data_IF_759459821038
#
_entry.id   IF_759459821038
#
_cell.length_a   1.000
_cell.length_b   1.000
_cell.length_c   1.000
_cell.angle_alpha   90.00
_cell.angle_beta   90.00
_cell.angle_gamma   90.00
#
_symmetry.space_group_name_H-M   'P 1'
#
loop_
_entity.id
_entity.type
_entity.pdbx_description
1 polymer ?
#
# COMPACT_ATOMS: atom_id res chain seq x y z
N UNK A 1 -10.56 -8.02 -65.77
CA UNK A 1 -10.66 -8.65 -64.58
C UNK A 1 -9.91 -8.60 -63.39
N UNK A 2 -10.30 -7.95 -62.46
CA UNK A 2 -9.57 -8.20 -61.62
C UNK A 2 -7.91 -8.21 -60.97
N UNK A 3 -6.83 -7.22 -60.75
CA UNK A 3 -6.66 -6.30 -59.73
C UNK A 3 -6.59 -7.46 -58.18
N UNK A 4 -5.50 -7.19 -57.70
CA UNK A 4 -5.22 -6.95 -56.26
C UNK A 4 -3.51 -7.37 -56.31
N UNK A 5 -3.20 -6.55 -55.47
CA UNK A 5 -1.92 -6.01 -55.14
C UNK A 5 -1.07 -6.89 -54.19
N UNK A 6 0.26 -6.90 -54.70
CA UNK A 6 1.11 -7.18 -53.93
C UNK A 6 1.40 -6.73 -52.92
N UNK A 7 1.00 -7.40 -51.41
CA UNK A 7 0.92 -6.27 -49.99
C UNK A 7 2.03 -6.42 -49.20
N UNK A 8 2.74 -5.06 -49.24
CA UNK A 8 4.10 -4.72 -48.68
C UNK A 8 3.80 -4.89 -47.07
N UNK A 9 4.59 -6.07 -46.53
CA UNK A 9 4.80 -6.24 -45.26
C UNK A 9 5.39 -5.18 -44.62
N UNK A 10 4.29 -4.26 -43.98
CA UNK A 10 4.93 -2.94 -42.85
C UNK A 10 5.03 -3.66 -41.71
N UNK A 11 6.18 -3.92 -40.92
CA UNK A 11 6.66 -4.89 -40.18
C UNK A 11 6.29 -3.49 -38.83
N UNK A 12 5.56 -3.31 -38.32
CA UNK A 12 4.92 -2.33 -36.92
C UNK A 12 5.59 -2.82 -36.11
N UNK A 13 6.81 -1.59 -35.56
CA UNK A 13 7.41 -1.55 -34.44
C UNK A 13 7.13 -1.11 -33.73
N UNK A 14 6.57 -1.84 -32.97
CA UNK A 14 5.60 -2.20 -31.45
C UNK A 14 6.92 -1.50 -30.77
N UNK A 15 7.00 0.08 -30.64
CA UNK A 15 7.58 0.49 -29.31
C UNK A 15 7.16 0.26 -28.11
N UNK A 16 7.74 -0.65 -27.59
CA UNK A 16 7.08 -1.08 -25.99
C UNK A 16 8.36 -0.54 -25.18
N UNK A 17 8.34 1.17 -25.05
CA UNK A 17 9.38 1.52 -24.13
C UNK A 17 9.00 0.83 -22.40
N UNK A 18 10.13 0.31 -21.83
CA UNK A 18 10.24 0.48 -20.32
C UNK A 18 9.44 0.87 -19.42
N UNK A 19 8.78 0.54 -18.52
CA UNK A 19 8.16 0.56 -17.55
C UNK A 19 9.11 1.76 -16.44
N UNK A 20 9.15 3.37 -16.41
CA UNK A 20 10.01 3.89 -15.52
C UNK A 20 9.76 3.06 -13.66
N UNK A 21 11.21 2.91 -12.83
CA UNK A 21 10.55 2.52 -12.06
C UNK A 21 10.06 3.70 -11.41
N UNK A 22 9.04 3.64 -10.85
CA UNK A 22 8.19 4.65 -9.87
C UNK A 22 8.91 4.44 -8.63
N UNK A 23 9.52 5.43 -7.89
CA UNK A 23 10.36 5.91 -6.99
C UNK A 23 9.36 5.94 -5.82
N UNK A 24 8.42 4.83 -5.66
CA UNK A 24 7.74 4.70 -4.58
C UNK A 24 8.63 5.23 -3.17
N UNK A 25 7.53 6.59 -2.66
CA UNK A 25 8.43 6.90 -1.48
C UNK A 25 7.61 6.00 0.06
N UNK A 26 8.85 5.59 0.19
CA UNK A 26 8.97 4.79 1.48
C UNK A 26 7.69 5.53 2.93
N UNK A 27 6.96 4.62 3.45
CA UNK A 27 6.27 5.15 4.58
C UNK A 27 7.03 5.86 5.58
N UNK A 28 6.53 7.03 6.04
CA UNK A 28 6.97 7.81 7.20
C UNK A 28 7.11 6.84 8.14
N UNK A 29 7.61 6.06 8.28
CA UNK A 29 8.52 5.43 9.44
C UNK A 29 9.69 6.36 9.82
N UNK A 30 9.34 7.09 10.83
CA UNK A 30 10.41 8.23 11.22
C UNK A 30 11.58 7.31 11.32
N UNK A 31 12.56 7.04 10.58
CA UNK A 31 13.82 6.04 10.64
C UNK A 31 14.20 5.77 12.07
N UNK A 32 14.10 4.34 12.71
CA UNK A 32 14.60 4.39 14.08
C UNK A 32 16.26 4.63 13.96
N UNK A 33 16.52 5.97 14.55
CA UNK A 33 17.77 6.39 14.72
C UNK A 33 18.79 5.49 15.53
N UNK A 34 19.82 5.19 15.35
CA UNK A 34 20.55 4.42 16.39
C UNK A 34 20.56 4.91 17.63
N UNK A 35 20.43 6.39 17.57
CA UNK A 35 20.00 7.17 18.91
C UNK A 35 18.46 6.35 19.83
N UNK A 36 17.39 6.50 18.90
CA UNK A 36 16.10 5.75 19.23
C UNK A 36 16.31 4.50 20.14
N UNK A 37 17.97 3.45 19.76
CA UNK A 37 17.98 2.20 20.43
C UNK A 37 18.59 1.67 21.35
N UNK A 38 19.23 3.16 21.84
CA UNK A 38 20.30 3.52 22.86
C UNK A 38 19.60 4.48 23.79
N UNK A 39 19.03 5.13 23.93
CA UNK A 39 17.56 6.00 24.45
C UNK A 39 15.95 5.59 23.73
N UNK A 40 15.22 4.93 24.21
CA UNK A 40 13.91 4.52 23.75
C UNK A 40 13.00 5.49 24.00
N UNK A 41 12.34 6.31 23.34
CA UNK A 41 11.17 7.34 23.44
C UNK A 41 10.25 6.66 24.66
N UNK A 42 10.37 7.78 25.62
CA UNK A 42 9.04 7.91 27.00
C UNK A 42 8.05 7.37 25.61
N UNK A 43 7.24 6.87 26.83
CA UNK A 43 5.63 6.38 26.74
C UNK A 43 4.79 6.92 25.55
N UNK A 44 4.60 5.66 24.20
CA UNK A 44 3.43 6.54 23.48
C UNK A 44 2.41 6.89 24.03
N UNK A 45 2.11 8.19 23.57
CA UNK A 45 0.62 8.99 23.87
C UNK A 45 -0.29 7.89 23.07
N UNK A 46 -0.67 7.24 21.89
CA UNK A 46 -1.26 6.86 21.46
C UNK A 46 -1.85 5.30 22.44
N UNK A 47 -0.93 4.67 22.57
CA UNK A 47 -0.97 3.58 23.66
C UNK A 47 -2.09 3.64 25.09
N UNK A 48 -1.73 5.43 25.45
CA UNK A 48 -2.85 6.02 26.55
C UNK A 48 -3.82 6.23 26.21
N UNK A 49 -4.00 6.97 24.63
CA UNK A 49 -5.34 7.67 24.08
C UNK A 49 -6.25 6.54 23.58
N UNK A 50 -5.67 5.28 23.24
CA UNK A 50 -6.23 4.15 22.10
C UNK A 50 -6.90 3.42 23.57
N UNK A 51 -7.98 2.90 23.94
CA UNK A 51 -8.52 2.02 25.24
C UNK A 51 -8.21 0.63 24.73
N UNK A 52 -8.36 -0.32 23.80
CA UNK A 52 -7.88 -1.24 23.26
C UNK A 52 -6.70 -1.52 23.19
N UNK A 53 -5.98 -2.40 23.97
CA UNK A 53 -4.54 -3.39 23.78
C UNK A 53 -4.98 -3.97 22.74
N UNK A 54 -3.51 -4.52 22.59
CA UNK A 54 -3.21 -5.34 21.18
C UNK A 54 -3.88 -6.80 21.32
N UNK A 55 -4.44 -7.16 22.28
CA UNK A 55 -4.88 -8.54 22.97
C UNK A 55 -6.57 -8.30 22.82
N UNK A 56 -6.75 -7.15 23.25
CA UNK A 56 -8.55 -6.65 23.15
C UNK A 56 -8.85 -6.69 21.45
N UNK A 57 -8.09 -5.91 21.06
CA UNK A 57 -8.03 -5.83 19.10
C UNK A 57 -8.36 -6.89 18.78
N UNK A 58 -7.26 -7.74 19.24
CA UNK A 58 -7.01 -9.56 18.69
C UNK A 58 -8.39 -10.08 18.89
N UNK A 59 -9.25 -9.97 20.01
CA UNK A 59 -10.54 -10.87 20.66
C UNK A 59 -11.96 -10.05 19.56
N UNK A 60 -11.48 -8.44 19.53
CA UNK A 60 -12.40 -7.85 18.76
C UNK A 60 -12.99 -8.16 17.51
N UNK A 61 -11.20 -8.39 16.74
CA UNK A 61 -11.02 -8.97 15.49
C UNK A 61 -11.39 -9.71 15.31
N UNK A 62 -11.36 -11.35 15.77
CA UNK A 62 -11.56 -12.33 15.85
C UNK A 62 -13.69 -12.73 15.97
N UNK A 63 -14.48 -11.67 16.74
CA UNK A 63 -15.26 -12.01 17.32
C UNK A 63 -15.82 -11.50 15.85
N UNK A 64 -15.49 -10.69 14.95
CA UNK A 64 -16.01 -9.43 13.99
C UNK A 64 -15.71 -10.83 12.52
N UNK A 65 -14.97 -11.15 13.09
CA UNK A 65 -14.48 -12.79 11.75
C UNK A 65 -13.49 -11.75 10.70
N UNK A 66 -13.10 -10.91 11.05
CA UNK A 66 -11.34 -10.45 10.45
C UNK A 66 -9.98 -10.97 10.75
N UNK A 67 -9.19 -11.50 10.09
CA UNK A 67 -7.80 -11.75 10.12
C UNK A 67 -6.90 -10.49 10.65
N UNK A 68 -6.87 -9.50 10.25
CA UNK A 68 -6.41 -8.55 10.82
C UNK A 68 -7.12 -6.98 10.72
N UNK A 69 -6.60 -5.73 11.02
CA UNK A 69 -7.04 -3.93 10.79
C UNK A 69 -6.96 -3.92 9.13
N UNK A 70 -6.29 -4.57 8.83
CA UNK A 70 -6.51 -3.81 7.56
C UNK A 70 -6.78 -4.58 6.70
N UNK A 71 -7.80 -5.67 6.32
CA UNK A 71 -8.50 -6.51 6.12
C UNK A 71 -9.79 -5.83 6.35
N UNK A 72 -10.13 -5.22 7.49
CA UNK A 72 -11.31 -4.87 8.16
C UNK A 72 -11.55 -3.49 7.28
N UNK A 73 -10.99 -2.82 7.35
CA UNK A 73 -10.40 -1.41 6.56
C UNK A 73 -10.56 -1.41 5.18
N UNK A 74 -10.73 -2.46 4.68
CA UNK A 74 -10.25 -2.67 2.98
C UNK A 74 -11.48 -3.31 2.46
N UNK A 75 -12.72 -3.66 3.63
CA UNK A 75 -13.92 -3.64 3.37
C UNK A 75 -14.42 -3.14 4.26
N UNK A 76 -14.41 -2.07 4.62
CA UNK A 76 -15.29 -1.49 5.32
C UNK A 76 -15.44 -0.10 4.56
N UNK A 77 -14.22 0.23 4.08
CA UNK A 77 -13.86 1.43 3.43
C UNK A 77 -13.52 1.68 1.89
N UNK A 78 -14.49 2.12 1.10
CA UNK A 78 -14.71 1.76 -0.33
C UNK A 78 -12.81 2.05 -0.78
N UNK A 79 -12.41 1.25 -1.93
CA UNK A 79 -11.20 1.75 -2.28
C UNK A 79 -10.96 3.37 -3.04
N UNK A 80 -11.86 3.46 -3.19
CA UNK A 80 -11.97 5.20 -4.27
C UNK A 80 -11.61 6.07 -3.30
N UNK A 81 -12.06 6.04 -2.39
CA UNK A 81 -11.45 7.30 -0.94
C UNK A 81 -10.40 6.74 -0.19
N UNK A 82 -10.24 5.23 -0.28
CA UNK A 82 -9.03 4.91 0.82
C UNK A 82 -8.08 5.19 0.20
N UNK A 83 -6.46 6.46 1.34
CA UNK A 83 -5.85 6.65 0.88
C UNK A 83 -4.41 5.55 0.61
N UNK A 84 -3.91 5.80 -0.17
CA UNK A 84 -2.88 4.47 -1.04
C UNK A 84 -1.17 5.02 -0.30
N UNK A 85 -1.03 5.78 0.10
CA UNK A 85 0.03 6.48 0.67
C UNK A 85 0.24 7.00 2.20
N UNK A 86 0.83 7.12 2.84
CA UNK A 86 1.02 7.65 4.07
C UNK A 86 0.96 9.10 4.62
N UNK A 87 0.03 9.49 5.41
CA UNK A 87 -0.02 10.99 5.71
C UNK A 87 1.52 11.51 5.64
N UNK A 88 1.67 12.71 5.18
CA UNK A 88 2.88 13.43 5.70
C UNK A 88 3.12 14.64 6.69
#
# INVERSE_FOLDING_TARGET
>A
MYRTHHFVRLSTIVNGRARGKVFSPAPICRSLSTLDKLYPRHDSFSERHIGPGADEKGEMLDFLGFKNMKEMITKTVPASILMDRELR
#
